data_IF_551443373785
#
_entry.id   IF_551443373785
#
_cell.length_a   1.000
_cell.length_b   1.000
_cell.length_c   1.000
_cell.angle_alpha   90.00
_cell.angle_beta   90.00
_cell.angle_gamma   90.00
#
_symmetry.space_group_name_H-M   'P 1'
#
loop_
_entity.id
_entity.type
_entity.pdbx_description
1 polymer ?
#
# COMPACT_ATOMS: atom_id res chain seq x y z
N UNK A 1 -25.67 -14.00 44.84
CA UNK A 1 -26.57 -12.70 44.32
C UNK A 1 -25.32 -12.84 42.79
N UNK A 2 -26.06 -12.35 41.75
CA UNK A 2 -24.84 -12.36 40.99
C UNK A 2 -24.36 -11.15 40.39
N UNK A 3 -23.07 -10.81 40.69
CA UNK A 3 -22.22 -10.03 40.31
C UNK A 3 -22.55 -9.33 38.84
N UNK A 4 -23.82 -8.43 38.28
CA UNK A 4 -24.07 -8.16 37.22
C UNK A 4 -22.11 -7.23 37.13
N UNK A 5 -21.24 -7.70 36.17
CA UNK A 5 -20.55 -7.01 35.25
C UNK A 5 -21.25 -6.21 34.41
N UNK A 6 -21.18 -4.50 34.48
CA UNK A 6 -22.10 -4.24 34.31
C UNK A 6 -20.79 -4.24 32.44
N UNK A 7 -21.50 -4.87 31.30
CA UNK A 7 -20.47 -4.52 30.10
C UNK A 7 -20.06 -3.18 29.88
N UNK A 8 -18.91 -3.10 30.35
CA UNK A 8 -18.49 -1.67 29.31
C UNK A 8 -18.56 -1.79 28.08
N UNK A 9 -19.34 -1.34 27.74
CA UNK A 9 -20.10 -1.62 25.88
C UNK A 9 -18.91 -0.75 25.62
N UNK A 10 -18.06 -0.64 24.95
CA UNK A 10 -17.12 -0.01 24.36
C UNK A 10 -17.29 0.61 23.36
N UNK A 11 -18.25 1.71 23.39
CA UNK A 11 -18.58 2.38 21.89
C UNK A 11 -17.45 3.01 21.35
N UNK A 12 -17.18 2.33 20.15
CA UNK A 12 -16.38 2.18 19.48
C UNK A 12 -15.87 3.70 19.23
N UNK A 13 -14.71 4.40 19.63
CA UNK A 13 -14.68 5.49 20.04
C UNK A 13 -14.79 6.82 19.47
N UNK A 14 -14.89 7.72 19.56
CA UNK A 14 -14.91 8.84 19.07
C UNK A 14 -13.78 9.03 18.00
N UNK A 15 -13.64 8.85 16.64
CA UNK A 15 -12.19 9.09 15.86
C UNK A 15 -11.51 10.29 16.38
N UNK A 16 -10.12 10.23 16.67
CA UNK A 16 -9.49 11.03 16.78
C UNK A 16 -9.01 11.94 15.26
N UNK A 17 -9.10 13.41 15.96
CA UNK A 17 -8.86 14.54 14.50
C UNK A 17 -7.60 14.35 14.05
N UNK A 18 -6.82 15.19 15.49
CA UNK A 18 -5.42 15.49 15.58
C UNK A 18 -5.03 14.70 17.15
N UNK A 19 -3.52 15.36 16.94
CA UNK A 19 -3.03 15.20 18.31
C UNK A 19 -2.27 16.19 18.24
N UNK A 20 -1.38 16.88 19.59
CA UNK A 20 0.05 17.31 19.75
C UNK A 20 0.58 17.04 20.89
N UNK A 21 1.78 16.41 20.62
CA UNK A 21 2.86 16.17 21.58
C UNK A 21 3.26 17.47 22.21
N UNK A 22 2.83 17.35 23.65
CA UNK A 22 3.51 18.13 24.51
C UNK A 22 4.97 18.18 25.30
N UNK A 23 5.02 16.50 25.51
CA UNK A 23 6.65 16.54 26.44
C UNK A 23 6.50 14.87 25.98
N UNK A 24 7.61 14.82 26.18
CA UNK A 24 7.77 13.12 25.87
C UNK A 24 9.47 13.01 27.02
N UNK A 25 9.37 11.93 27.69
CA UNK A 25 9.90 11.41 28.51
C UNK A 25 10.88 9.88 28.65
N UNK A 26 11.71 10.10 28.43
CA UNK A 26 12.47 8.66 27.86
C UNK A 26 12.75 7.84 29.62
N UNK A 27 12.26 6.76 28.94
CA UNK A 27 12.72 5.75 30.64
C UNK A 27 13.64 4.56 30.15
N UNK A 28 13.52 3.97 31.12
CA UNK A 28 14.38 2.14 30.52
C UNK A 28 13.86 1.53 30.07
N UNK A 29 12.55 1.77 30.02
CA UNK A 29 11.63 0.69 29.57
C UNK A 29 10.92 1.25 27.98
N UNK A 30 11.07 2.16 28.15
CA UNK A 30 10.68 3.32 26.90
C UNK A 30 10.43 4.62 26.98
N UNK A 31 9.37 5.02 26.65
CA UNK A 31 8.74 6.40 26.26
C UNK A 31 7.47 6.45 27.01
N UNK A 32 7.45 7.95 27.75
CA UNK A 32 6.10 8.20 27.90
C UNK A 32 5.98 9.90 27.68
N UNK A 33 4.73 9.81 26.70
CA UNK A 33 4.87 10.74 26.10
C UNK A 33 2.89 11.65 26.89
N UNK A 34 3.16 12.76 27.20
CA UNK A 34 2.55 13.29 26.94
C UNK A 34 1.60 14.05 25.44
N UNK A 35 0.46 14.21 25.54
CA UNK A 35 -0.73 14.34 24.57
C UNK A 35 -1.69 15.30 24.65
N UNK A 36 -2.24 16.00 24.08
CA UNK A 36 -3.87 16.71 23.54
C UNK A 36 -4.16 15.97 22.39
N UNK A 37 -5.59 15.63 22.22
CA UNK A 37 -5.93 14.58 21.52
C UNK A 37 -7.36 15.45 21.32
N UNK A 38 -7.28 15.63 20.28
CA UNK A 38 -8.94 16.65 19.39
C UNK A 38 -9.27 15.40 18.95
N UNK A 39 -10.86 15.14 19.43
CA UNK A 39 -12.00 14.07 18.93
C UNK A 39 -12.76 15.23 17.64
N UNK A 40 -13.28 14.13 17.24
CA UNK A 40 -13.87 14.58 15.48
C UNK A 40 -15.38 15.08 15.62
N UNK A 41 -15.80 14.77 17.49
CA UNK A 41 -17.04 15.21 18.17
C UNK A 41 -17.22 16.37 18.57
N UNK A 42 -15.98 17.01 18.61
CA UNK A 42 -15.55 18.48 18.84
C UNK A 42 -15.34 18.71 20.42
N UNK A 43 -14.73 17.15 21.16
CA UNK A 43 -14.41 17.14 22.42
C UNK A 43 -12.95 17.18 22.53
N UNK A 44 -11.97 17.71 23.31
CA UNK A 44 -10.84 17.60 23.63
C UNK A 44 -10.60 16.61 24.72
N UNK A 45 -9.43 15.49 24.63
CA UNK A 45 -8.77 15.17 25.46
C UNK A 45 -7.19 16.31 25.95
N UNK A 46 -6.99 16.31 27.13
CA UNK A 46 -5.95 16.99 27.55
C UNK A 46 -5.20 16.38 28.55
N UNK A 47 -4.15 16.35 28.79
CA UNK A 47 -2.53 15.68 29.23
C UNK A 47 -2.82 14.68 29.27
N UNK A 48 -3.27 13.32 28.45
CA UNK A 48 -3.52 12.54 28.36
C UNK A 48 -1.65 11.25 28.21
N UNK A 49 -1.81 10.80 29.08
CA UNK A 49 0.09 10.25 28.72
C UNK A 49 0.11 8.74 28.53
N UNK A 50 0.43 8.11 27.48
CA UNK A 50 0.80 7.55 26.51
C UNK A 50 1.94 6.93 26.39
N UNK A 51 2.40 5.35 27.22
CA UNK A 51 2.97 4.70 27.59
C UNK A 51 4.03 4.17 25.77
N UNK A 52 4.87 4.39 25.32
CA UNK A 52 5.20 3.19 24.41
C UNK A 52 6.34 2.81 24.73
N UNK A 53 6.42 1.85 24.95
CA UNK A 53 7.79 0.44 25.10
C UNK A 53 8.49 0.53 24.17
N UNK A 54 10.28 -0.02 24.34
CA UNK A 54 11.15 -0.49 23.40
C UNK A 54 10.72 -1.48 22.50
N UNK A 55 9.62 -2.38 22.91
CA UNK A 55 8.88 -3.72 22.37
C UNK A 55 7.85 -3.20 21.52
N UNK A 56 6.80 -1.93 21.69
CA UNK A 56 6.32 -1.54 21.06
C UNK A 56 6.96 -0.86 19.57
N UNK A 57 8.14 -0.21 19.69
CA UNK A 57 8.33 0.23 18.48
C UNK A 57 9.15 -0.48 17.75
N UNK A 58 10.15 -1.59 18.47
CA UNK A 58 10.15 -2.75 17.70
C UNK A 58 9.30 -3.61 16.73
N UNK A 59 8.05 -3.72 17.54
CA UNK A 59 6.58 -4.26 16.67
C UNK A 59 6.13 -3.46 15.49
N UNK A 60 6.41 -2.02 15.69
CA UNK A 60 6.15 -1.38 14.42
C UNK A 60 7.12 -0.67 13.56
N UNK A 61 8.14 -1.94 13.53
CA UNK A 61 9.40 -1.50 12.93
C UNK A 61 10.15 -0.20 12.73
N UNK A 62 9.52 0.43 13.93
CA UNK A 62 9.87 2.21 13.93
C UNK A 62 10.97 2.76 14.63
N UNK A 63 11.86 3.21 14.96
CA UNK A 63 12.84 4.04 16.25
C UNK A 63 12.22 5.26 16.17
N UNK A 64 11.16 6.03 15.62
CA UNK A 64 11.08 7.28 15.47
C UNK A 64 9.61 6.88 16.48
N UNK A 65 9.46 8.29 17.81
CA UNK A 65 8.73 8.45 18.92
C UNK A 65 7.49 9.10 18.18
N UNK A 66 7.67 9.60 17.30
CA UNK A 66 6.69 10.15 16.69
C UNK A 66 5.40 9.56 15.65
N UNK A 67 6.11 8.52 15.38
CA UNK A 67 6.06 7.38 14.25
C UNK A 67 5.15 6.21 15.09
N UNK A 68 6.23 6.12 16.48
CA UNK A 68 5.33 5.25 17.35
C UNK A 68 4.09 5.48 18.22
N UNK A 69 4.01 7.08 18.23
CA UNK A 69 2.89 7.61 18.63
C UNK A 69 1.52 7.63 17.80
N UNK A 70 2.05 8.05 16.47
CA UNK A 70 0.77 7.64 15.25
C UNK A 70 0.27 6.12 15.14
N UNK A 71 1.18 5.38 15.48
CA UNK A 71 0.20 4.21 15.34
C UNK A 71 -0.05 3.87 16.86
N UNK A 72 0.34 3.99 17.33
CA UNK A 72 -0.20 3.46 18.94
C UNK A 72 -2.01 4.24 19.14
N UNK A 73 -1.94 5.38 18.33
CA UNK A 73 -3.13 6.25 18.07
C UNK A 73 -4.19 5.71 16.81
N UNK A 74 -3.78 4.80 16.50
CA UNK A 74 -3.89 4.44 14.62
C UNK A 74 -4.30 4.89 13.81
N UNK A 75 -3.34 5.96 13.28
CA UNK A 75 -2.89 6.82 12.56
C UNK A 75 -1.71 5.82 11.69
N UNK A 76 -2.61 4.61 10.92
CA UNK A 76 -1.96 4.24 9.54
C UNK A 76 -1.88 5.22 8.45
N UNK A 77 -0.51 5.35 7.80
CA UNK A 77 -0.74 5.63 6.82
C UNK A 77 -1.15 4.49 5.84
N UNK A 78 -2.48 5.25 5.07
CA UNK A 78 -3.24 4.04 3.84
C UNK A 78 -2.85 3.92 2.99
N UNK A 79 -1.08 3.58 2.74
CA UNK A 79 -0.50 3.33 1.25
C UNK A 79 -0.48 1.95 1.00
N UNK A 80 -1.26 1.08 1.06
CA UNK A 80 -1.23 -0.15 0.69
C UNK A 80 -2.50 -0.59 0.09
N UNK A 81 -3.67 0.25 -0.35
CA UNK A 81 -4.45 -0.11 -0.74
C UNK A 81 -5.36 0.74 -2.17
N UNK A 82 -4.07 0.78 -3.00
CA UNK A 82 -4.37 1.17 -4.52
C UNK A 82 -3.58 0.31 -5.25
N UNK A 83 -3.39 -0.25 -5.07
CA UNK A 83 -2.39 -1.97 -5.84
C UNK A 83 -3.38 -2.99 -6.10
N UNK A 84 -4.98 -2.67 -5.31
CA UNK A 84 -5.93 -3.95 -5.91
C UNK A 84 -7.08 -2.95 -6.99
N UNK A 85 -6.80 -1.81 -7.29
CA UNK A 85 -7.76 -1.47 -8.51
C UNK A 85 -7.02 -1.22 -9.87
N UNK A 86 -5.65 -1.65 -10.14
CA UNK A 86 -5.05 -1.73 -10.95
C UNK A 86 -5.33 -3.38 -11.88
N UNK A 87 -5.43 -4.39 -10.92
CA UNK A 87 -5.60 -5.41 -11.57
C UNK A 87 -6.49 -5.76 -12.53
N UNK A 88 -8.29 -4.65 -12.21
CA UNK A 88 -9.49 -5.20 -12.91
C UNK A 88 -9.14 -4.44 -14.32
N UNK A 89 -8.48 -2.99 -14.20
CA UNK A 89 -8.69 -2.28 -15.41
C UNK A 89 -7.58 -2.90 -16.92
N UNK A 90 -7.07 -3.97 -16.60
CA UNK A 90 -6.45 -4.44 -17.59
C UNK A 90 -7.14 -5.55 -18.48
N UNK A 91 -8.20 -5.64 -18.27
CA UNK A 91 -9.55 -6.86 -19.14
C UNK A 91 -10.39 -5.84 -19.92
N UNK A 92 -10.00 -4.88 -20.24
CA UNK A 92 -11.16 -4.15 -20.77
C UNK A 92 -10.53 -2.87 -21.90
N UNK A 93 -9.57 -3.14 -22.65
CA UNK A 93 -9.01 -2.12 -23.91
C UNK A 93 -8.82 -2.83 -24.83
N UNK A 94 -9.68 -3.75 -25.63
CA UNK A 94 -9.46 -4.25 -27.01
C UNK A 94 -10.38 -3.50 -27.69
N UNK A 95 -10.13 -1.96 -28.77
CA UNK A 95 -11.12 -2.38 -29.68
C UNK A 95 -10.90 -3.16 -31.01
N UNK A 96 -11.70 -3.70 -31.43
CA UNK A 96 -11.97 -4.62 -32.72
C UNK A 96 -11.40 -3.49 -33.43
N UNK A 97 -9.69 -3.47 -33.83
CA UNK A 97 -9.84 -3.23 -35.41
C UNK A 97 -9.04 -4.15 -36.02
N UNK A 98 -10.24 -4.39 -37.48
CA UNK A 98 -10.38 -4.73 -38.63
C UNK A 98 -8.83 -5.28 -38.84
N UNK A 99 -8.83 -6.28 -39.18
CA UNK A 99 -7.96 -6.85 -40.64
C UNK A 99 -7.68 -6.14 -41.42
N UNK A 100 -6.84 -6.16 -42.67
CA UNK A 100 -5.96 -5.22 -43.59
C UNK A 100 -5.45 -4.44 -43.60
N UNK A 101 -4.36 -4.21 -42.94
CA UNK A 101 -2.97 -3.41 -44.08
C UNK A 101 -1.69 -4.01 -43.00
N UNK A 102 -1.74 -5.47 -43.70
CA UNK A 102 0.07 -5.66 -43.57
C UNK A 102 0.76 -6.22 -44.66
N UNK A 103 0.22 -6.10 -45.46
CA UNK A 103 0.34 -6.03 -47.13
C UNK A 103 1.22 -5.51 -47.90
N UNK A 104 1.21 -3.91 -47.52
CA UNK A 104 1.82 -3.18 -48.58
C UNK A 104 3.36 -3.49 -48.40
N UNK A 105 3.69 -3.11 -47.15
CA UNK A 105 5.67 -2.90 -46.57
C UNK A 105 6.27 -4.18 -47.27
N UNK A 106 5.71 -5.48 -46.77
CA UNK A 106 6.67 -6.65 -47.40
C UNK A 106 7.25 -6.58 -48.82
N UNK A 107 6.32 -6.23 -49.52
CA UNK A 107 6.19 -6.36 -50.94
C UNK A 107 7.23 -5.08 -51.51
N UNK A 108 7.54 -4.34 -50.95
CA UNK A 108 8.29 -2.60 -51.53
C UNK A 108 10.08 -3.56 -50.82
N UNK A 109 10.41 -4.47 -49.91
CA UNK A 109 11.13 -4.87 -49.32
C UNK A 109 11.62 -6.12 -50.65
N UNK A 110 10.99 -6.75 -51.05
CA UNK A 110 11.47 -8.08 -51.96
C UNK A 110 11.68 -7.42 -53.19
N UNK A 111 11.27 -6.57 -53.77
CA UNK A 111 11.99 -5.66 -55.16
C UNK A 111 13.27 -4.96 -55.12
N UNK A 112 13.68 -4.69 -53.95
CA UNK A 112 14.78 -4.12 -53.17
C UNK A 112 16.21 -5.04 -53.41
N UNK A 113 15.56 -5.96 -53.17
CA UNK A 113 17.14 -7.36 -52.80
C UNK A 113 17.21 -8.48 -53.97
N UNK A 114 16.56 -7.89 -55.23
CA UNK A 114 16.55 -9.04 -56.20
C UNK A 114 17.18 -10.43 -55.68
N UNK A 115 16.56 -11.21 -54.89
CA UNK A 115 16.88 -12.59 -54.44
C UNK A 115 16.37 -13.19 -55.11
N UNK A 116 17.44 -13.98 -56.75
CA UNK A 116 16.97 -15.43 -57.27
C UNK A 116 16.48 -16.41 -56.57
N UNK A 117 15.29 -16.79 -56.41
CA UNK A 117 15.70 -18.24 -56.05
C UNK A 117 16.57 -19.36 -56.42
N UNK A 118 17.78 -19.29 -56.01
CA UNK A 118 18.66 -20.47 -55.99
C UNK A 118 18.68 -21.65 -55.23
N UNK A 119 17.66 -22.70 -55.65
CA UNK A 119 17.83 -24.15 -54.95
C UNK A 119 19.05 -24.08 -54.60
N UNK A 120 18.86 -25.25 -53.47
CA UNK A 120 19.65 -25.82 -52.48
C UNK A 120 19.18 -26.64 -51.74
N UNK A 121 18.76 -27.76 -52.16
CA UNK A 121 17.92 -29.08 -51.39
C UNK A 121 18.67 -29.40 -50.26
N UNK A 122 18.37 -29.19 -48.87
CA UNK A 122 19.12 -30.39 -48.15
C UNK A 122 17.99 -31.78 -47.59
N UNK A 123 18.87 -32.55 -48.75
CA UNK A 123 18.52 -34.25 -48.41
C UNK A 123 19.66 -34.13 -47.83
N UNK A 124 19.39 -34.81 -46.46
CA UNK A 124 20.24 -36.13 -45.45
C UNK A 124 21.25 -36.07 -44.73
N UNK A 125 21.26 -35.72 -43.86
CA UNK A 125 22.06 -37.11 -42.58
C UNK A 125 22.20 -37.30 -41.82
N UNK A 126 20.82 -38.30 -41.58
CA UNK A 126 20.08 -38.85 -40.32
C UNK A 126 21.11 -40.11 -39.83
N UNK A 127 22.54 -40.12 -39.68
CA UNK A 127 23.05 -41.69 -38.39
C UNK A 127 22.99 -42.80 -39.64
#
# INVERSE_FOLDING_TARGET
MSDFLESIEYETGTAIQTFNIIEVMEHAEGFEVLLDIDLDSGYELEGVKLLVTHEDLDAYETNDIQEGVKYALGFFDQTLEASQLEIKNKSRKEPLKSTETRSQEEQALKEKYNIKDDDRAWEDDRL
#
